data_IF_967801616908
#
_entry.id   IF_967801616908
#
_cell.length_a   1.000
_cell.length_b   1.000
_cell.length_c   1.000
_cell.angle_alpha   90.00
_cell.angle_beta   90.00
_cell.angle_gamma   90.00
#
_symmetry.space_group_name_H-M   'P 1'
#
loop_
_entity.id
_entity.type
_entity.pdbx_description
1 polymer ?
#
# COMPACT_ATOMS: atom_id res chain seq x y z
N UNK A 1 -45.70 -47.17 -14.22
CA UNK A 1 -44.53 -46.03 -13.11
C UNK A 1 -43.80 -45.83 -14.00
N UNK A 2 -44.16 -44.81 -14.59
CA UNK A 2 -43.01 -44.10 -15.62
C UNK A 2 -42.23 -42.81 -14.51
N UNK A 3 -40.36 -43.44 -14.50
CA UNK A 3 -40.07 -42.31 -13.47
C UNK A 3 -39.50 -41.42 -14.77
N UNK A 4 -39.59 -40.05 -14.71
CA UNK A 4 -38.89 -38.77 -15.16
C UNK A 4 -38.05 -38.88 -14.39
N UNK A 5 -36.61 -38.39 -15.75
CA UNK A 5 -35.65 -38.04 -15.36
C UNK A 5 -35.23 -36.79 -15.65
N UNK A 6 -35.54 -35.89 -15.00
CA UNK A 6 -35.21 -34.16 -14.60
C UNK A 6 -33.85 -34.05 -15.26
N UNK A 7 -33.18 -33.73 -16.93
CA UNK A 7 -32.39 -33.13 -17.11
C UNK A 7 -31.63 -31.48 -16.22
N UNK A 8 -31.32 -31.37 -15.55
CA UNK A 8 -30.86 -30.33 -14.71
C UNK A 8 -29.77 -29.42 -15.78
N UNK A 9 -30.45 -28.47 -16.90
CA UNK A 9 -29.35 -27.80 -17.59
C UNK A 9 -28.49 -26.85 -17.13
N UNK A 10 -27.38 -27.00 -16.58
CA UNK A 10 -26.47 -25.55 -15.73
C UNK A 10 -26.28 -24.28 -16.93
N UNK A 11 -27.33 -23.69 -17.00
CA UNK A 11 -27.07 -22.32 -18.02
C UNK A 11 -25.73 -21.58 -16.94
N UNK A 12 -24.59 -21.55 -17.81
CA UNK A 12 -23.38 -21.30 -17.87
C UNK A 12 -23.89 -19.36 -18.11
N UNK A 13 -24.42 -18.34 -17.19
CA UNK A 13 -24.18 -17.18 -17.24
C UNK A 13 -22.71 -17.03 -17.21
N UNK A 14 -22.08 -16.71 -18.22
CA UNK A 14 -20.92 -15.91 -18.33
C UNK A 14 -21.06 -14.35 -17.97
N UNK A 15 -20.26 -14.15 -16.91
CA UNK A 15 -20.63 -13.08 -16.40
C UNK A 15 -19.80 -11.72 -17.63
N UNK A 16 -20.16 -10.88 -17.71
CA UNK A 16 -19.02 -9.69 -18.68
C UNK A 16 -18.13 -9.12 -17.69
N UNK A 17 -16.38 -10.12 -18.59
CA UNK A 17 -15.45 -9.79 -18.46
C UNK A 17 -15.28 -7.86 -18.56
N UNK A 18 -15.25 -7.64 -17.30
CA UNK A 18 -15.33 -6.40 -17.24
C UNK A 18 -13.58 -5.83 -18.11
N UNK A 19 -12.97 -5.53 -19.07
CA UNK A 19 -11.88 -5.71 -19.06
C UNK A 19 -10.69 -3.96 -18.69
N UNK A 20 -10.30 -4.55 -17.85
CA UNK A 20 -9.37 -3.89 -16.63
C UNK A 20 -8.32 -2.97 -18.03
N UNK A 21 -8.36 -1.65 -17.90
CA UNK A 21 -7.84 -1.06 -18.59
C UNK A 21 -6.65 -0.86 -18.20
N UNK A 22 -5.66 -1.17 -18.62
CA UNK A 22 -4.27 -1.13 -18.97
C UNK A 22 -3.61 0.44 -18.27
N UNK A 23 -3.69 0.50 -16.91
CA UNK A 23 -2.74 1.75 -16.58
C UNK A 23 -1.65 2.57 -17.47
N UNK A 24 -2.52 3.46 -18.22
CA UNK A 24 -1.50 3.95 -18.79
C UNK A 24 -0.96 5.13 -18.07
N UNK A 25 0.40 5.43 -18.05
CA UNK A 25 0.73 6.20 -17.83
C UNK A 25 0.52 7.34 -17.18
N UNK A 26 1.14 7.60 -15.88
CA UNK A 26 1.11 8.58 -14.70
C UNK A 26 2.07 10.09 -15.80
N UNK A 27 1.43 11.15 -16.05
CA UNK A 27 2.31 11.68 -16.45
C UNK A 27 2.03 13.27 -15.93
N UNK A 28 2.40 13.13 -14.36
CA UNK A 28 1.50 14.18 -13.77
C UNK A 28 3.12 14.99 -13.17
N UNK A 29 3.79 15.80 -12.31
CA UNK A 29 4.54 16.32 -11.67
C UNK A 29 5.18 15.21 -11.15
N UNK A 30 6.28 15.03 -11.55
CA UNK A 30 7.22 14.08 -10.68
C UNK A 30 6.68 14.01 -9.16
N UNK A 31 7.04 12.89 -8.54
CA UNK A 31 6.09 12.80 -6.66
C UNK A 31 7.78 13.62 -6.32
N UNK A 32 7.30 13.84 -5.04
CA UNK A 32 8.93 14.63 -4.49
C UNK A 32 9.37 13.35 -3.77
N UNK A 33 11.02 14.00 -4.54
CA UNK A 33 12.18 13.29 -4.29
C UNK A 33 12.42 13.01 -2.76
N UNK A 34 11.78 13.68 -1.61
CA UNK A 34 11.78 12.82 -0.70
C UNK A 34 10.31 12.56 0.14
N UNK A 35 10.20 11.32 0.92
CA UNK A 35 9.34 11.12 2.11
C UNK A 35 9.66 10.59 3.36
N UNK A 36 9.00 11.39 4.21
CA UNK A 36 9.08 11.45 5.30
C UNK A 36 8.00 11.03 6.65
N UNK A 37 8.71 10.80 7.90
CA UNK A 37 8.07 10.71 8.98
C UNK A 37 7.07 11.92 9.15
N UNK A 38 6.21 12.05 9.96
CA UNK A 38 5.12 12.30 10.50
C UNK A 38 5.34 13.83 10.66
N UNK A 39 6.47 13.54 11.33
CA UNK A 39 7.20 14.99 12.18
C UNK A 39 8.42 15.40 11.33
N UNK A 40 8.30 14.84 9.98
CA UNK A 40 9.21 15.75 8.63
C UNK A 40 11.16 15.35 9.29
N UNK A 41 11.17 14.70 10.90
CA UNK A 41 12.36 14.62 10.70
C UNK A 41 13.19 13.18 10.18
N UNK A 42 12.76 12.55 9.79
CA UNK A 42 13.43 11.11 9.17
C UNK A 42 12.74 11.47 7.37
N UNK A 43 13.48 10.91 6.73
CA UNK A 43 13.28 11.15 5.20
C UNK A 43 14.01 10.13 4.82
N UNK A 44 13.34 9.44 3.41
CA UNK A 44 13.82 9.12 2.36
C UNK A 44 13.67 9.15 0.77
N UNK A 45 14.46 9.10 0.22
CA UNK A 45 15.14 9.97 -0.95
C UNK A 45 15.01 9.01 -2.08
N UNK A 46 14.89 9.52 -2.76
CA UNK A 46 15.18 8.32 -4.13
C UNK A 46 16.40 8.20 -4.84
N UNK A 47 17.03 9.22 -4.03
CA UNK A 47 18.61 9.15 -4.91
C UNK A 47 19.25 8.56 -3.44
N UNK A 48 18.91 7.76 -2.41
CA UNK A 48 19.23 7.04 -1.35
C UNK A 48 18.24 6.21 -1.14
N UNK A 49 17.65 5.68 -1.72
CA UNK A 49 16.16 4.83 -1.20
C UNK A 49 16.81 3.68 -0.12
N UNK A 50 17.84 3.11 -0.46
CA UNK A 50 18.22 2.15 0.22
C UNK A 50 18.88 2.18 1.22
N UNK A 51 19.73 2.60 1.41
CA UNK A 51 20.30 3.29 2.76
C UNK A 51 19.61 4.17 3.66
N UNK A 52 18.78 5.03 3.13
CA UNK A 52 17.90 5.87 3.81
C UNK A 52 16.85 4.99 4.26
N UNK A 53 16.21 3.87 3.67
CA UNK A 53 15.62 2.87 4.09
C UNK A 53 16.01 2.25 5.08
N UNK A 54 17.11 1.57 4.95
CA UNK A 54 17.81 0.72 5.99
C UNK A 54 18.00 1.69 7.92
N UNK A 55 18.58 2.90 7.27
CA UNK A 55 18.61 3.73 8.41
C UNK A 55 17.90 3.75 8.95
N UNK A 56 16.22 4.20 8.44
CA UNK A 56 15.32 3.95 9.29
C UNK A 56 14.26 2.72 9.79
N UNK A 57 15.06 2.00 9.02
CA UNK A 57 14.69 0.99 9.64
C UNK A 57 15.20 0.52 11.35
N UNK A 58 16.42 0.40 10.70
CA UNK A 58 17.21 0.46 12.42
C UNK A 58 16.79 1.32 13.35
N UNK A 59 16.28 2.62 13.28
CA UNK A 59 15.79 3.56 14.22
C UNK A 59 14.53 3.14 14.40
N UNK A 60 13.44 2.48 13.69
CA UNK A 60 11.84 2.42 13.89
C UNK A 60 12.12 0.85 14.88
N UNK A 61 13.17 0.65 14.58
CA UNK A 61 13.21 -0.88 15.45
C UNK A 61 13.65 -0.29 16.73
N UNK A 62 14.37 0.40 16.55
CA UNK A 62 15.28 0.78 18.09
C UNK A 62 14.16 1.56 19.44
N UNK A 63 13.40 2.30 18.29
CA UNK A 63 12.27 2.60 19.22
C UNK A 63 11.36 2.05 19.47
N UNK A 64 11.14 0.91 19.09
CA UNK A 64 9.92 -0.10 18.70
C UNK A 64 10.30 -1.25 19.86
N UNK A 65 11.75 -1.08 20.52
CA UNK A 65 12.35 -2.72 21.32
C UNK A 65 12.42 -3.85 20.22
N UNK A 66 12.50 -3.74 19.20
CA UNK A 66 12.83 -4.70 18.35
C UNK A 66 13.73 -5.26 17.92
N UNK A 67 14.40 -5.83 17.24
CA UNK A 67 15.76 -6.52 16.46
C UNK A 67 15.34 -6.17 15.85
N UNK A 68 16.48 -5.43 15.01
CA UNK A 68 16.35 -4.46 13.22
C UNK A 68 16.33 -5.35 12.03
N UNK A 69 17.30 -6.91 12.33
CA UNK A 69 16.99 -8.05 11.58
C UNK A 69 16.01 -8.12 11.32
N UNK A 70 15.36 -8.71 12.25
CA UNK A 70 13.79 -9.19 12.54
C UNK A 70 12.66 -8.63 11.44
N UNK A 71 12.80 -6.98 11.86
CA UNK A 71 12.02 -6.34 11.37
C UNK A 71 11.92 -5.87 10.01
N UNK A 72 13.71 -5.88 9.55
CA UNK A 72 14.08 -5.81 7.61
C UNK A 72 13.82 -7.14 7.31
N UNK A 73 13.99 -8.35 7.92
CA UNK A 73 13.51 -9.71 6.96
C UNK A 73 11.84 -9.70 7.20
N UNK A 74 11.03 -8.54 7.81
CA UNK A 74 9.61 -8.52 7.76
C UNK A 74 9.39 -7.58 6.70
N UNK A 75 9.86 -6.61 6.94
CA UNK A 75 9.76 -5.55 6.06
C UNK A 75 9.56 -6.32 3.93
N UNK A 76 11.52 -6.88 4.19
CA UNK A 76 11.85 -7.97 2.82
C UNK A 76 10.20 -8.95 2.43
N UNK A 77 10.02 -9.90 3.14
CA UNK A 77 8.73 -10.19 3.39
C UNK A 77 7.94 -9.60 2.56
N UNK A 78 7.04 -8.65 2.71
CA UNK A 78 6.23 -7.93 2.70
C UNK A 78 5.77 -7.32 0.87
N UNK A 79 7.24 -6.78 0.92
CA UNK A 79 7.80 -6.01 -0.47
C UNK A 79 7.91 -5.41 -1.24
N UNK A 80 9.99 -6.73 -0.29
CA UNK A 80 11.51 -6.25 -0.77
C UNK A 80 11.48 -4.84 -0.83
N UNK A 81 10.87 -4.44 0.33
CA UNK A 81 11.08 -2.80 0.02
C UNK A 81 10.63 -1.80 -0.91
N UNK A 82 9.67 -2.21 -1.82
CA UNK A 82 9.02 -1.74 -2.44
C UNK A 82 7.94 -0.84 -2.37
N UNK A 83 8.14 0.62 -2.16
CA UNK A 83 7.49 1.32 -1.41
C UNK A 83 5.93 1.40 -2.38
N UNK A 84 6.22 1.16 -4.05
CA UNK A 84 5.04 1.33 -4.74
C UNK A 84 3.82 -0.12 -4.50
N UNK A 85 4.18 -1.36 -3.91
CA UNK A 85 3.86 -2.52 -3.72
C UNK A 85 2.36 -2.48 -3.28
N UNK A 86 1.23 -3.24 -4.08
CA UNK A 86 0.20 -3.67 -4.10
C UNK A 86 -0.28 -4.27 -4.26
N UNK A 87 -0.49 -5.43 -3.32
CA UNK A 87 -1.35 -7.08 -3.70
C UNK A 87 -2.19 -7.10 -4.01
N UNK A 88 -3.15 -8.11 -4.59
CA UNK A 88 -4.43 -8.74 -5.06
C UNK A 88 -5.17 -8.44 -3.93
N UNK A 89 -4.88 -8.78 -2.41
CA UNK A 89 -6.23 -7.84 -1.47
C UNK A 89 -6.07 -6.82 -1.29
N UNK A 90 -5.54 -6.28 -1.44
CA UNK A 90 -5.37 -4.25 -1.57
C UNK A 90 -4.39 -3.97 -0.54
N UNK A 91 -2.77 -5.04 0.39
CA UNK A 91 -2.50 -4.39 0.59
C UNK A 91 -0.96 -3.66 0.31
N UNK A 92 -1.12 -2.23 1.37
CA UNK A 92 -0.20 -1.40 0.48
C UNK A 92 1.09 -0.81 0.57
N UNK A 93 1.97 -0.46 0.07
CA UNK A 93 3.08 0.29 0.32
C UNK A 93 4.99 -1.38 0.78
N UNK A 94 5.16 -0.10 1.39
CA UNK A 94 6.36 -1.03 2.05
C UNK A 94 6.41 -1.96 3.05
N UNK A 95 5.08 -2.10 3.95
CA UNK A 95 4.93 -2.63 4.81
C UNK A 95 3.93 -3.49 4.65
N UNK A 96 3.13 -3.43 3.75
CA UNK A 96 1.60 -3.82 3.10
C UNK A 96 0.44 -3.78 4.50
N UNK A 97 0.47 -2.67 4.38
CA UNK A 97 -0.89 -2.27 5.25
C UNK A 97 -2.13 -2.49 4.84
N UNK A 98 -3.09 -3.21 4.99
CA UNK A 98 -4.20 -3.39 4.75
C UNK A 98 -5.20 -2.11 4.88
N UNK A 99 -6.06 -1.38 4.14
CA UNK A 99 -6.51 -0.21 4.02
C UNK A 99 -7.65 0.08 5.30
N UNK A 100 -7.76 -0.90 5.89
CA UNK A 100 -8.59 -1.02 7.13
C UNK A 100 -7.51 -0.70 8.48
N UNK A 101 -6.71 -1.20 8.35
CA UNK A 101 -5.19 -1.40 9.57
C UNK A 101 -5.22 0.11 9.47
N UNK A 102 -4.27 0.68 7.90
CA UNK A 102 -4.15 1.51 7.77
C UNK A 102 -4.50 2.56 8.61
N UNK A 103 -6.08 2.80 8.40
CA UNK A 103 -7.25 3.60 9.15
C UNK A 103 -7.10 3.71 10.25
N UNK A 104 -7.23 2.46 11.15
CA UNK A 104 -7.19 2.06 12.54
C UNK A 104 -6.17 2.51 13.02
N UNK A 105 -4.79 2.62 12.62
CA UNK A 105 -3.58 3.05 13.18
C UNK A 105 -2.77 4.04 12.51
N UNK A 106 -3.97 5.24 12.12
CA UNK A 106 -3.66 6.53 11.85
C UNK A 106 -2.58 6.74 10.57
N UNK A 107 -1.88 5.77 9.69
CA UNK A 107 -1.29 5.93 8.32
C UNK A 107 -1.91 6.64 7.65
N UNK A 108 -1.93 7.89 7.09
CA UNK A 108 -2.48 8.63 6.13
C UNK A 108 -2.17 7.96 4.98
N UNK A 109 -0.86 7.53 4.42
CA UNK A 109 -0.66 7.19 3.20
C UNK A 109 0.67 5.80 3.51
N UNK A 110 -0.21 4.73 3.08
CA UNK A 110 0.71 3.69 3.12
C UNK A 110 1.71 3.46 2.18
N UNK A 111 1.67 4.40 1.30
CA UNK A 111 2.76 4.39 0.07
C UNK A 111 4.10 5.20 0.25
N UNK A 112 3.65 5.80 1.47
CA UNK A 112 5.13 6.82 1.97
C UNK A 112 5.90 5.54 2.92
N UNK A 113 7.03 5.51 2.59
CA UNK A 113 7.67 4.30 2.90
C UNK A 113 8.32 4.80 4.64
N UNK A 114 8.04 6.23 4.80
CA UNK A 114 8.84 6.38 5.89
C UNK A 114 7.82 6.53 7.35
N UNK A 115 6.49 6.85 6.69
CA UNK A 115 5.70 6.68 7.64
C UNK A 115 5.52 5.26 7.70
N UNK A 116 4.94 4.32 6.81
CA UNK A 116 5.09 3.22 6.85
C UNK A 116 6.10 2.39 7.76
N UNK A 117 7.11 2.39 7.60
CA UNK A 117 8.14 2.00 8.40
C UNK A 117 7.96 2.09 9.86
N UNK A 118 7.51 3.45 10.73
CA UNK A 118 7.24 3.68 11.60
C UNK A 118 6.32 3.04 12.45
N UNK A 119 5.04 2.86 11.30
CA UNK A 119 3.72 2.39 11.65
C UNK A 119 3.73 1.48 12.22
N UNK A 120 4.76 0.53 10.86
CA UNK A 120 5.05 -1.27 11.11
C UNK A 120 5.85 -1.44 12.11
N UNK A 121 6.67 -0.47 12.84
CA UNK A 121 7.49 -1.06 14.03
C UNK A 121 6.47 -0.73 15.18
N UNK A 122 5.59 0.26 15.15
CA UNK A 122 4.83 0.38 16.40
C UNK A 122 3.93 -0.40 16.13
N UNK A 123 3.37 -1.22 15.05
CA UNK A 123 2.67 -2.34 15.16
C UNK A 123 2.81 -3.73 15.52
N UNK A 124 3.95 -3.97 15.41
CA UNK A 124 4.57 -5.15 15.98
C UNK A 124 5.01 -5.20 17.62
N UNK A 125 5.31 -3.93 17.62
CA UNK A 125 5.75 -3.94 19.29
C UNK A 125 4.25 -3.81 19.85
N UNK A 126 2.90 -3.65 19.75
CA UNK A 126 2.15 -3.73 19.95
C UNK A 126 1.62 -5.36 19.71
N UNK A 127 1.93 -6.14 18.57
CA UNK A 127 1.72 -7.51 18.70
C UNK A 127 2.26 -8.26 19.17
N UNK A 128 3.60 -7.97 19.50
CA UNK A 128 4.60 -8.68 20.43
C UNK A 128 3.87 -8.59 21.88
N UNK A 129 3.45 -7.47 22.72
CA UNK A 129 2.85 -7.21 23.53
C UNK A 129 1.70 -7.78 24.10
N UNK A 130 0.90 -7.60 22.92
CA UNK A 130 -0.31 -8.55 23.08
C UNK A 130 -0.17 -10.39 22.85
N UNK A 131 0.93 -10.47 22.18
CA UNK A 131 0.82 -12.21 21.98
C UNK A 131 2.34 -12.68 23.01
N UNK A 132 3.26 -11.91 23.33
CA UNK A 132 4.45 -12.10 24.20
C UNK A 132 5.89 -12.39 23.62
N UNK A 133 5.56 -12.79 22.10
CA UNK A 133 7.09 -12.79 21.62
C UNK A 133 6.85 -12.48 20.03
N UNK A 134 7.54 -12.34 18.91
CA UNK A 134 8.01 -11.87 17.87
C UNK A 134 7.91 -13.26 17.17
N UNK A 135 7.76 -14.00 17.15
CA UNK A 135 6.94 -15.01 16.43
C UNK A 135 5.63 -15.02 16.37
N UNK A 136 4.70 -15.20 17.60
CA UNK A 136 3.43 -15.15 17.49
C UNK A 136 2.98 -13.20 16.91
N UNK A 137 3.79 -12.36 17.25
CA UNK A 137 3.50 -11.03 16.45
C UNK A 137 3.29 -11.17 15.21
N UNK A 138 4.55 -12.26 14.53
CA UNK A 138 4.18 -12.59 12.95
C UNK A 138 3.39 -12.82 12.60
N UNK A 139 2.83 -13.39 13.24
CA UNK A 139 1.57 -14.45 12.94
C UNK A 139 0.45 -13.43 13.44
N UNK A 140 0.23 -12.28 14.12
CA UNK A 140 -0.79 -11.40 13.79
C UNK A 140 -0.45 -10.46 12.95
N UNK A 141 0.52 -10.25 12.76
CA UNK A 141 0.87 -8.92 10.93
C UNK A 141 0.30 -9.48 10.01
N UNK A 142 0.80 -10.65 9.84
CA UNK A 142 0.19 -11.45 8.55
C UNK A 142 -0.98 -12.07 8.54
N UNK A 143 -1.42 -12.59 9.45
CA UNK A 143 -2.46 -13.68 9.45
C UNK A 143 -3.71 -12.54 10.10
N UNK A 144 -3.76 -11.70 10.78
CA UNK A 144 -4.29 -10.68 11.18
C UNK A 144 -4.91 -11.11 13.12
N UNK A 145 -5.18 -9.98 13.67
CA UNK A 145 -5.25 -10.73 15.18
C UNK A 145 -5.74 -11.64 16.04
N UNK A 146 -7.00 -11.74 14.66
CA UNK A 146 -8.08 -12.80 15.37
C UNK A 146 -7.56 -14.26 15.38
N UNK A 147 -6.88 -14.19 14.13
CA UNK A 147 -6.37 -15.67 13.98
C UNK A 147 -5.08 -15.75 14.72
N UNK A 148 -4.72 -14.77 15.00
CA UNK A 148 -3.31 -15.16 16.27
C UNK A 148 -3.96 -15.66 17.44
N UNK A 149 -5.29 -15.53 17.99
CA UNK A 149 -5.88 -15.23 18.85
C UNK A 149 -6.70 -16.56 19.32
N UNK A 150 -6.91 -16.57 17.60
CA UNK A 150 -7.95 -18.39 17.64
C UNK A 150 -6.31 -19.25 17.82
N UNK A 151 -5.30 -19.36 16.71
CA UNK A 151 -4.15 -19.89 17.04
C UNK A 151 -3.60 -20.72 18.51
N UNK A 152 -3.01 -19.59 18.64
CA UNK A 152 -2.60 -19.14 20.53
C UNK A 152 -3.32 -20.20 21.63
N UNK A 153 -4.81 -19.86 21.18
CA UNK A 153 -6.17 -20.53 21.88
C UNK A 153 -6.54 -22.27 21.60
N UNK A 154 -5.54 -22.62 20.60
CA UNK A 154 -5.91 -23.72 20.42
C UNK A 154 -6.96 -23.96 19.55
N UNK A 155 -7.89 -23.26 19.07
CA UNK A 155 -9.21 -23.11 18.76
C UNK A 155 -9.55 -22.99 17.15
N UNK A 156 -8.14 -22.80 16.32
CA UNK A 156 -8.00 -22.77 15.04
C UNK A 156 -6.41 -22.86 14.57
N UNK A 157 -6.63 -23.28 12.94
CA UNK A 157 -4.84 -23.10 12.46
C UNK A 157 -4.75 -21.77 11.47
N UNK A 158 -3.41 -21.61 11.44
CA UNK A 158 -2.88 -21.06 10.13
C UNK A 158 -3.32 -21.29 8.64
N UNK A 159 -3.45 -20.02 8.07
CA UNK A 159 -2.87 -20.45 6.48
C UNK A 159 -1.32 -20.59 6.46
N UNK A 160 -1.67 -21.37 5.42
CA UNK A 160 -0.25 -21.77 4.93
C UNK A 160 0.90 -20.65 4.46
N UNK A 161 0.09 -19.42 4.10
CA UNK A 161 1.08 -17.91 3.85
C UNK A 161 1.26 -17.63 5.06
N UNK A 162 0.57 -17.71 6.14
CA UNK A 162 1.08 -17.40 7.09
C UNK A 162 2.17 -18.18 8.26
N UNK A 163 2.19 -19.24 7.55
CA UNK A 163 3.34 -20.67 8.37
C UNK A 163 4.45 -20.26 7.46
N UNK A 164 4.28 -20.12 6.53
CA UNK A 164 5.89 -20.03 5.58
C UNK A 164 6.16 -18.26 6.26
N UNK A 165 5.34 -17.66 5.98
CA UNK A 165 5.48 -16.01 6.02
C UNK A 165 6.36 -16.11 7.49
N UNK A 166 5.89 -16.36 9.09
CA UNK A 166 6.43 -16.72 10.07
C UNK A 166 7.89 -17.17 9.96
N UNK A 167 7.90 -18.77 9.54
CA UNK A 167 9.31 -19.61 9.29
C UNK A 167 10.52 -18.55 8.50
N UNK A 168 9.98 -18.06 7.64
CA UNK A 168 10.76 -17.16 6.65
C UNK A 168 11.34 -15.58 7.58
N UNK A 169 11.04 -15.34 8.68
CA UNK A 169 11.48 -14.10 9.46
C UNK A 169 12.07 -14.84 10.70
N UNK A 170 11.57 -15.82 11.05
CA UNK A 170 12.19 -16.25 12.46
C UNK A 170 13.19 -17.57 12.38
N UNK A 171 12.63 -18.66 11.25
CA UNK A 171 13.35 -19.56 11.28
C UNK A 171 13.08 -21.00 12.01
N UNK A 172 11.37 -20.34 12.39
CA UNK A 172 10.53 -21.66 13.29
C UNK A 172 9.62 -21.29 12.98
N UNK A 173 8.87 -22.39 13.22
CA UNK A 173 7.56 -22.72 13.41
C UNK A 173 6.65 -21.64 13.94
N UNK A 174 5.48 -21.65 13.66
CA UNK A 174 4.60 -20.54 14.72
C UNK A 174 3.87 -21.41 15.51
N UNK A 175 4.28 -23.06 15.53
CA UNK A 175 4.05 -23.61 16.95
C UNK A 175 4.77 -23.68 17.62
N UNK A 176 6.23 -24.04 17.23
CA UNK A 176 7.52 -23.28 18.27
C UNK A 176 7.07 -22.49 18.80
N UNK A 177 7.25 -21.45 18.37
CA UNK A 177 6.69 -20.05 19.10
C UNK A 177 5.59 -20.22 19.79
N UNK A 178 4.26 -20.77 19.78
CA UNK A 178 3.07 -20.98 20.96
C UNK A 178 3.44 -22.00 21.97
N UNK A 179 4.18 -22.85 21.52
CA UNK A 179 4.28 -24.24 22.38
C UNK A 179 5.91 -24.11 23.29
N UNK A 180 6.48 -23.97 22.86
CA UNK A 180 8.08 -24.00 23.11
C UNK A 180 9.25 -22.99 22.52
N UNK A 181 8.30 -21.82 22.85
CA UNK A 181 9.23 -20.45 21.89
C UNK A 181 10.95 -20.77 21.97
N UNK A 182 11.87 -20.44 21.01
CA UNK A 182 13.03 -20.68 21.23
C UNK A 182 13.41 -19.33 21.82
N UNK A 183 14.86 -19.21 23.46
CA UNK A 183 15.44 -18.82 24.08
C UNK A 183 16.02 -17.18 23.30
N UNK A 184 16.62 -17.72 21.90
CA UNK A 184 17.13 -16.73 21.36
C UNK A 184 17.28 -17.04 19.83
N UNK A 185 17.10 -16.21 19.09
CA UNK A 185 17.01 -16.15 18.02
C UNK A 185 17.86 -15.17 17.21
N UNK A 186 18.90 -15.87 15.91
CA UNK A 186 19.64 -14.67 15.21
C UNK A 186 19.01 -14.26 13.86
N UNK A 187 18.79 -12.70 14.50
CA UNK A 187 18.17 -12.28 13.13
C UNK A 187 19.43 -11.59 12.65
N UNK A 188 20.60 -11.77 12.71
CA UNK A 188 21.41 -10.99 11.29
C UNK A 188 21.16 -10.94 10.32
N UNK A 189 21.36 -10.22 9.52
CA UNK A 189 20.93 -10.49 7.84
C UNK A 189 22.25 -11.42 7.16
N UNK A 190 23.46 -11.34 7.32
CA UNK A 190 24.91 -11.89 6.78
C UNK A 190 25.54 -11.75 8.07
N UNK A 191 25.71 -13.04 8.40
CA UNK A 191 26.74 -13.33 9.27
C UNK A 191 27.43 -12.18 10.55
N UNK A 192 28.69 -11.83 10.66
CA UNK A 192 28.68 -11.09 11.57
C UNK A 192 29.13 -9.51 11.07
N UNK A 193 28.38 -9.02 9.32
CA UNK A 193 28.61 -7.89 8.88
C UNK A 193 27.34 -7.32 9.44
N UNK A 194 27.74 -5.62 9.73
CA UNK A 194 26.74 -4.88 10.54
C UNK A 194 25.80 -5.02 9.92
N UNK A 195 24.36 -4.04 10.45
CA UNK A 195 23.12 -4.68 10.12
C UNK A 195 22.89 -3.72 8.95
N UNK A 196 23.55 -1.97 8.90
CA UNK A 196 23.14 -1.46 7.77
C UNK A 196 24.12 -1.69 6.52
N UNK A 197 24.97 -2.52 6.85
CA UNK A 197 25.99 -2.57 5.21
C UNK A 197 24.93 -3.87 5.21
N UNK A 198 24.32 -4.85 5.86
CA UNK A 198 23.73 -5.75 5.26
C UNK A 198 22.67 -6.00 4.60
N UNK A 199 21.79 -4.96 5.30
CA UNK A 199 20.27 -4.34 4.61
C UNK A 199 21.07 -3.76 3.73
N UNK A 200 21.41 -3.22 2.99
CA UNK A 200 21.66 -1.96 2.16
C UNK A 200 21.69 -3.20 0.82
N UNK A 201 22.99 -4.61 1.18
CA UNK A 201 23.71 -5.41 0.66
C UNK A 201 22.43 -6.17 0.04
N UNK A 202 21.44 -6.58 1.06
CA UNK A 202 20.29 -7.50 1.11
C UNK A 202 19.50 -6.94 -0.69
N UNK A 203 19.39 -4.86 -0.68
CA UNK A 203 18.41 -4.64 -1.45
C UNK A 203 19.38 -4.02 -2.53
N UNK A 204 20.33 -4.14 -2.78
CA UNK A 204 21.01 -3.31 -3.67
C UNK A 204 20.78 -3.35 -5.24
N UNK A 205 19.79 -4.66 -5.71
CA UNK A 205 19.00 -4.60 -6.72
C UNK A 205 18.08 -3.82 -6.91
N UNK A 206 17.44 -3.04 -5.59
CA UNK A 206 15.84 -1.92 -5.90
C UNK A 206 16.82 -1.03 -6.03
N UNK A 207 16.04 -0.31 -7.16
CA UNK A 207 16.79 1.11 -7.50
C UNK A 207 15.45 1.63 -7.25
N UNK A 208 14.76 3.02 -7.05
CA UNK A 208 13.68 3.45 -6.60
C UNK A 208 14.12 4.78 -7.77
N UNK A 209 13.27 4.86 -9.27
CA UNK A 209 13.48 6.46 -10.12
C UNK A 209 12.67 7.19 -9.54
N UNK A 210 11.33 7.25 -8.94
CA UNK A 210 10.05 8.12 -8.42
C UNK A 210 9.44 7.71 -7.76
N UNK A 211 9.17 7.97 -6.56
CA UNK A 211 7.93 7.59 -5.60
C UNK A 211 6.67 7.54 -6.34
N UNK A 212 5.98 6.30 -6.49
CA UNK A 212 4.72 6.28 -7.24
C UNK A 212 3.39 6.49 -6.08
N UNK A 213 2.56 7.74 -6.02
CA UNK A 213 1.47 7.52 -5.36
C UNK A 213 0.53 6.66 -5.97
N UNK A 214 0.28 5.78 -5.06
CA UNK A 214 -0.99 5.09 -5.17
C UNK A 214 -1.94 5.86 -6.39
N UNK A 215 -2.63 4.93 -7.21
CA UNK A 215 -3.87 5.18 -8.19
C UNK A 215 -5.22 5.13 -7.23
N UNK A 216 -5.57 5.82 -6.91
CA UNK A 216 -7.08 6.30 -6.15
C UNK A 216 -8.15 5.15 -7.05
N UNK A 217 -9.00 4.49 -6.26
CA UNK A 217 -10.23 3.63 -7.39
C UNK A 217 -11.22 4.38 -7.28
N UNK A 218 -11.15 5.15 -7.39
CA UNK A 218 -12.11 6.91 -8.36
C UNK A 218 -11.15 8.03 -8.57
N UNK A 219 -11.36 9.31 -8.87
CA UNK A 219 -11.20 10.37 -9.34
C UNK A 219 -11.99 11.35 -9.89
N UNK A 220 -11.98 12.21 -9.90
CA UNK A 220 -12.78 13.30 -10.81
C UNK A 220 -11.95 14.32 -11.93
N UNK A 221 -12.07 14.29 -12.95
CA UNK A 221 -11.44 14.80 -13.90
C UNK A 221 -11.75 16.24 -13.79
N UNK A 222 -11.27 17.49 -13.75
CA UNK A 222 -11.54 18.83 -13.56
C UNK A 222 -11.22 19.80 -14.45
N UNK A 223 -10.42 18.96 -15.58
CA UNK A 223 -9.77 19.72 -16.67
C UNK A 223 -9.41 18.73 -17.95
N UNK A 224 -9.27 18.80 -19.40
CA UNK A 224 -8.47 17.92 -20.14
C UNK A 224 -8.33 19.06 -21.30
N UNK A 225 -7.01 18.77 -21.73
CA UNK A 225 -6.62 18.88 -22.88
C UNK A 225 -5.58 18.06 -23.71
N UNK A 226 -5.23 18.88 -24.71
CA UNK A 226 -4.85 17.71 -26.23
C UNK A 226 -3.05 18.07 -25.90
N UNK A 227 -2.67 18.77 -24.99
CA UNK A 227 -0.98 18.02 -24.33
C UNK A 227 -0.90 17.91 -22.89
N UNK A 228 0.12 17.96 -22.39
CA UNK A 228 0.34 18.08 -20.90
C UNK A 228 0.14 19.54 -20.61
N UNK A 229 1.15 20.36 -21.25
CA UNK A 229 1.14 21.77 -20.73
C UNK A 229 -0.73 22.13 -20.41
N UNK A 230 -1.34 21.84 -21.98
CA UNK A 230 -2.58 22.73 -21.63
C UNK A 230 -3.28 21.62 -20.78
N UNK A 231 -3.30 20.59 -20.43
CA UNK A 231 -3.94 20.16 -19.47
C UNK A 231 -4.15 20.69 -17.90
N UNK A 232 -2.16 21.07 -17.75
CA UNK A 232 -1.88 21.37 -16.40
C UNK A 232 -2.34 22.98 -16.40
N UNK A 233 -2.63 23.82 -17.33
CA UNK A 233 -2.73 25.05 -17.47
C UNK A 233 -4.13 25.20 -16.91
N UNK A 234 -5.21 24.12 -17.49
CA UNK A 234 -6.30 24.30 -17.29
C UNK A 234 -6.64 23.57 -16.09
N UNK A 235 -6.23 22.46 -15.27
CA UNK A 235 -5.94 22.38 -13.98
C UNK A 235 -5.74 23.30 -12.86
N UNK A 236 -4.39 23.75 -13.10
CA UNK A 236 -4.17 24.57 -12.29
C UNK A 236 -5.37 25.88 -12.27
N UNK A 237 -5.67 26.37 -13.46
CA UNK A 237 -6.70 27.37 -13.54
C UNK A 237 -8.31 26.72 -13.06
N UNK A 238 -8.76 25.54 -12.71
CA UNK A 238 -9.67 25.08 -12.54
C UNK A 238 -9.70 25.24 -10.67
N UNK A 239 -8.22 24.97 -10.55
CA UNK A 239 -8.02 24.97 -8.89
C UNK A 239 -8.07 26.52 -8.48
N UNK A 240 -7.65 27.20 -9.25
CA UNK A 240 -7.52 28.41 -8.78
C UNK A 240 -9.25 29.55 -8.01
N UNK A 241 -9.39 28.87 -9.88
CA UNK A 241 -11.25 29.31 -9.27
C UNK A 241 -12.13 28.75 -8.12
N UNK A 242 -11.75 27.15 -7.85
CA UNK A 242 -12.50 26.45 -6.92
C UNK A 242 -11.51 26.11 -5.98
N UNK A 243 -11.00 27.19 -5.47
CA UNK A 243 -9.87 27.19 -4.06
C UNK A 243 -10.53 26.53 -3.20
N UNK A 244 -11.65 26.45 -2.82
CA UNK A 244 -12.40 25.83 -1.64
C UNK A 244 -12.77 24.22 -1.94
N UNK A 245 -12.40 23.50 -3.41
CA UNK A 245 -12.82 21.86 -3.05
C UNK A 245 -11.52 21.41 -4.20
N UNK A 246 -10.24 22.53 -4.13
CA UNK A 246 -9.38 21.57 -5.31
C UNK A 246 -8.28 21.99 -4.60
N UNK A 247 -7.81 21.21 -4.19
CA UNK A 247 -5.96 22.06 -3.65
C UNK A 247 -5.49 21.88 -4.65
N UNK A 248 -4.64 22.32 -5.66
CA UNK A 248 -3.74 21.89 -6.41
C UNK A 248 -2.82 21.29 -6.19
N UNK A 249 -1.92 20.78 -5.17
CA UNK A 249 -1.17 20.59 -4.55
C UNK A 249 -1.24 18.50 -5.00
N UNK A 250 -2.68 18.34 -4.62
CA UNK A 250 -3.50 17.20 -5.23
C UNK A 250 -3.70 17.07 -6.94
N UNK A 251 -3.50 18.14 -7.55
CA UNK A 251 -3.82 17.71 -8.81
C UNK A 251 -2.79 17.01 -9.29
N UNK A 252 -3.57 15.44 -10.40
CA UNK A 252 -2.79 14.94 -11.25
C UNK A 252 -2.83 15.10 -12.57
N UNK A 253 -2.00 14.87 -13.27
CA UNK A 253 -1.82 14.63 -14.97
C UNK A 253 -1.24 13.20 -15.53
N UNK A 254 -2.77 12.90 -16.28
CA UNK A 254 -2.56 11.53 -16.53
C UNK A 254 -3.23 11.40 -17.98
N UNK A 255 -2.89 10.87 -19.10
CA UNK A 255 -3.26 10.57 -20.26
C UNK A 255 -4.67 9.45 -20.04
N UNK A 256 -5.93 9.97 -19.87
CA UNK A 256 -6.89 9.23 -19.99
C UNK A 256 -8.15 9.10 -20.85
N UNK A 257 -9.07 8.59 -21.00
CA UNK A 257 -10.33 8.89 -22.10
C UNK A 257 -11.10 9.08 -20.73
N UNK A 258 -12.11 10.00 -21.53
CA UNK A 258 -12.68 11.12 -20.87
C UNK A 258 -14.22 10.02 -21.13
N UNK A 259 -14.86 9.79 -19.39
CA UNK A 259 -16.80 9.43 -19.52
C UNK A 259 -17.21 10.19 -20.56
N UNK A 260 -17.93 9.65 -21.46
CA UNK A 260 -18.92 10.74 -22.52
C UNK A 260 -18.43 11.23 -23.69
N UNK A 261 -16.55 11.36 -23.19
CA UNK A 261 -16.35 12.02 -24.98
C UNK A 261 -14.90 11.13 -25.48
N UNK A 262 -15.62 10.57 -26.32
CA UNK A 262 -15.14 9.56 -27.29
C UNK A 262 -14.09 8.38 -26.74
N UNK A 263 -13.42 8.33 -28.15
CA UNK A 263 -12.33 6.96 -27.48
C UNK A 263 -11.30 7.31 -27.02
N UNK A 264 -10.81 8.41 -27.55
CA UNK A 264 -9.56 8.88 -27.74
C UNK A 264 -8.93 9.24 -26.64
N UNK A 265 -7.85 8.79 -26.15
CA UNK A 265 -7.06 9.37 -24.43
C UNK A 265 -6.63 11.07 -24.60
N UNK A 266 -7.00 11.83 -23.92
CA UNK A 266 -6.42 13.14 -24.00
C UNK A 266 -5.88 13.09 -22.45
N UNK A 267 -4.93 14.10 -22.75
CA UNK A 267 -4.45 15.02 -21.54
C UNK A 267 -5.62 15.07 -20.23
N UNK A 268 -5.38 14.97 -19.13
CA UNK A 268 -6.43 15.18 -18.10
C UNK A 268 -5.82 15.71 -16.46
N UNK A 269 -6.18 16.63 -16.06
CA UNK A 269 -6.14 16.98 -14.41
C UNK A 269 -7.32 16.11 -14.00
N UNK A 270 -6.51 15.71 -12.48
CA UNK A 270 -7.71 14.63 -12.20
C UNK A 270 -7.47 14.56 -10.99
N UNK A 271 -8.38 14.77 -9.76
CA UNK A 271 -8.45 14.96 -8.16
C UNK A 271 -8.40 13.33 -7.94
N UNK A 272 -7.63 13.00 -6.94
CA UNK A 272 -8.00 11.52 -6.28
C UNK A 272 -9.31 11.68 -5.38
N UNK A 273 -10.12 10.57 -5.64
CA UNK A 273 -11.07 10.32 -4.56
C UNK A 273 -11.12 8.64 -4.12
N UNK A 274 -10.95 8.98 -2.78
CA UNK A 274 -11.25 7.20 -1.97
C UNK A 274 -12.80 6.25 -2.00
N UNK A 275 -13.64 6.56 -3.11
CA UNK A 275 -14.62 6.25 -2.87
C UNK A 275 -15.75 6.84 -4.31
N UNK A 276 -16.17 6.22 -5.08
CA UNK A 276 -17.42 6.48 -6.12
C UNK A 276 -18.33 7.23 -5.40
N UNK A 277 -18.93 7.55 -4.21
CA UNK A 277 -19.59 8.12 -3.54
C UNK A 277 -19.04 9.96 -3.22
N UNK A 278 -17.50 9.85 -2.57
CA UNK A 278 -16.39 10.65 -2.98
C UNK A 278 -15.92 11.96 -3.57
N UNK A 279 -16.27 10.73 -4.94
CA UNK A 279 -16.47 11.54 -6.54
C UNK A 279 -17.24 11.93 -6.78
N UNK A 280 -18.16 11.44 -6.23
CA UNK A 280 -19.41 11.94 -7.21
C UNK A 280 -20.09 13.44 -6.12
N UNK A 281 -19.82 13.45 -4.66
CA UNK A 281 -20.01 14.63 -4.49
C UNK A 281 -19.05 15.51 -4.33
N UNK A 282 -17.84 15.30 -4.77
CA UNK A 282 -16.72 16.38 -5.33
C UNK A 282 -17.69 16.85 -6.52
N UNK A 283 -17.78 16.27 -7.35
CA UNK A 283 -18.13 16.27 -8.87
C UNK A 283 -19.91 17.06 -8.89
N UNK A 284 -21.02 16.64 -8.09
CA UNK A 284 -21.49 17.68 -8.15
C UNK A 284 -21.68 18.96 -6.88
N UNK A 285 -20.29 19.43 -6.12
CA UNK A 285 -20.17 20.69 -5.87
C UNK A 285 -18.95 21.24 -6.75
N UNK A 286 -18.84 20.54 -7.91
CA UNK A 286 -17.99 21.74 -8.64
C UNK A 286 -18.91 22.18 -9.98
N UNK A 287 -19.50 21.06 -10.23
CA UNK A 287 -20.49 21.11 -11.14
C UNK A 287 -21.64 22.36 -10.97
N UNK A 288 -21.96 22.52 -9.25
CA UNK A 288 -22.96 23.73 -8.83
C UNK A 288 -22.31 24.75 -9.13
N UNK A 289 -20.53 25.17 -8.86
CA UNK A 289 -19.86 26.13 -9.15
C UNK A 289 -19.54 26.81 -10.71
N UNK A 290 -20.52 26.15 -11.55
CA UNK A 290 -20.20 26.11 -13.25
C UNK A 290 -19.01 24.93 -13.57
N UNK A 291 -18.33 24.62 -12.53
CA UNK A 291 -16.92 23.58 -13.30
C UNK A 291 -17.14 22.68 -14.15
N UNK A 292 -16.04 22.22 -14.75
CA UNK A 292 -16.08 21.12 -15.44
C UNK A 292 -15.82 19.98 -14.65
N UNK A 293 -16.89 18.95 -13.99
CA UNK A 293 -16.41 17.39 -13.65
C UNK A 293 -16.51 16.43 -14.34
N UNK A 294 -15.93 15.40 -14.61
CA UNK A 294 -16.21 13.68 -15.17
C UNK A 294 -15.73 12.88 -13.84
N UNK A 295 -16.14 11.83 -13.52
CA UNK A 295 -16.14 11.04 -12.44
C UNK A 295 -15.19 9.71 -13.30
N UNK A 296 -14.01 9.16 -12.30
CA UNK A 296 -13.09 8.20 -13.21
C UNK A 296 -13.05 7.25 -11.94
N UNK A 297 -13.52 5.90 -12.88
CA UNK A 297 -13.01 4.69 -11.84
C UNK A 297 -11.65 4.05 -12.52
N UNK A 298 -10.77 3.49 -11.49
CA UNK A 298 -9.53 3.27 -11.81
C UNK A 298 -9.44 1.65 -11.75
#
# INVERSE_FOLDING_TARGET
MLRWVLTISCLLCAAPVWAQGTARGFVGPPAPALRCTVDGRRCIGVAHYIPDTCALIAHAADEAGLDPGYFARLLWRESRYDPAALSPAGAQGIAQFMPGTAKLRGLADPYNPAQAIEASARYLAEMRARFGNLGLAAVGYNGGEDRARNFIAGRGGLAGETIAYVRAITGHSAEDWRDNAPEAVDYRLDGDTPFLRACTQQAESQKLREFRDPVPPWGVIVAAGRSARIAQNFGRAAARRNSALIDASKLRFVRATIPGFGRRAQYTAQLPAESREAALKLCNALRSQGGFCKMIGN
#
